data_IF_385970911194
#
_entry.id   IF_385970911194
#
_cell.length_a   1.000
_cell.length_b   1.000
_cell.length_c   1.000
_cell.angle_alpha   90.00
_cell.angle_beta   90.00
_cell.angle_gamma   90.00
#
_symmetry.space_group_name_H-M   'P 1'
#
loop_
_entity.id
_entity.type
_entity.pdbx_description
1 polymer ?
#
# COMPACT_ATOMS: atom_id res chain seq x y z
N UNK A 1 -14.70 -8.14 -3.84
CA UNK A 1 -13.71 -7.38 -4.11
C UNK A 1 -12.88 -7.55 -2.80
N UNK A 2 -11.66 -7.58 -3.10
CA UNK A 2 -10.54 -7.76 -1.88
C UNK A 2 -10.85 -6.69 -0.50
N UNK A 3 -11.33 -5.66 -1.26
CA UNK A 3 -11.16 -3.77 -0.37
C UNK A 3 -12.82 -4.19 0.53
N UNK A 4 -13.42 -5.25 -0.15
CA UNK A 4 -14.81 -5.50 0.81
C UNK A 4 -14.71 -6.37 2.21
N UNK A 5 -13.12 -6.80 2.06
CA UNK A 5 -13.44 -8.17 2.94
C UNK A 5 -12.34 -7.77 4.25
N UNK A 6 -11.15 -6.73 3.33
CA UNK A 6 -9.80 -5.88 4.64
C UNK A 6 -11.03 -4.38 4.65
N UNK A 7 -10.35 -4.01 6.58
CA UNK A 7 -10.24 -2.89 6.91
C UNK A 7 -10.14 -1.87 5.73
N UNK A 8 -11.09 -0.61 5.98
CA UNK A 8 -10.46 0.61 4.87
C UNK A 8 -8.85 0.84 4.86
N UNK A 9 -8.95 1.45 3.40
CA UNK A 9 -7.91 1.82 3.76
C UNK A 9 -6.67 0.67 3.27
N UNK A 10 -6.80 -0.46 3.66
CA UNK A 10 -5.26 -1.47 3.55
C UNK A 10 -4.99 -1.92 2.05
N UNK A 11 -5.91 -1.97 1.55
CA UNK A 11 -6.25 -2.06 -0.04
C UNK A 11 -6.29 -1.15 -0.98
N UNK A 12 -5.46 -1.53 -2.02
CA UNK A 12 -5.62 -0.41 -3.45
C UNK A 12 -5.31 -0.97 -4.47
N UNK A 13 -6.01 -1.67 -5.65
CA UNK A 13 -6.11 -2.22 -6.63
C UNK A 13 -6.10 -1.27 -7.66
N UNK A 14 -4.89 -0.62 -8.41
CA UNK A 14 -4.27 -0.17 -9.74
C UNK A 14 -4.15 -0.77 -10.65
N UNK A 15 -5.10 -1.02 -11.47
CA UNK A 15 -5.29 -1.95 -12.65
C UNK A 15 -5.99 -1.74 -13.60
N UNK A 16 -5.18 -0.92 -14.61
CA UNK A 16 -6.07 -0.06 -15.58
C UNK A 16 -6.62 -1.57 -16.33
N UNK A 17 -7.89 -1.32 -17.18
CA UNK A 17 -8.83 -1.89 -18.28
C UNK A 17 -7.57 -1.31 -19.73
N UNK A 18 -6.41 -2.51 -20.71
CA UNK A 18 -6.25 -2.16 -21.96
C UNK A 18 -7.27 -2.01 -22.38
N UNK A 19 -7.46 -1.21 -23.86
CA UNK A 19 -8.39 -1.32 -24.93
C UNK A 19 -7.88 -2.40 -26.02
N UNK A 20 -6.24 -2.61 -25.68
CA UNK A 20 -5.67 -3.77 -26.59
C UNK A 20 -5.14 -4.91 -26.15
N UNK A 21 -4.57 -6.10 -26.11
CA UNK A 21 -3.70 -6.94 -26.09
C UNK A 21 -2.59 -6.67 -26.43
N UNK A 22 -1.59 -6.62 -25.31
CA UNK A 22 -0.12 -5.73 -25.70
C UNK A 22 0.53 -7.77 -25.07
N UNK A 23 1.53 -7.60 -25.81
CA UNK A 23 2.47 -9.33 -25.36
C UNK A 23 3.57 -8.93 -24.31
N UNK A 24 3.87 -9.53 -23.68
CA UNK A 24 4.84 -9.18 -22.43
C UNK A 24 6.43 -9.06 -23.09
N UNK A 25 6.67 -8.88 -24.53
CA UNK A 25 7.51 -8.80 -25.20
C UNK A 25 7.76 -7.65 -25.97
N UNK A 26 6.86 -6.95 -25.84
CA UNK A 26 6.26 -5.49 -26.58
C UNK A 26 7.50 -4.31 -26.21
N UNK A 27 7.92 -3.67 -27.55
CA UNK A 27 9.29 -3.13 -26.93
C UNK A 27 8.65 -1.84 -28.10
N UNK A 28 8.49 -1.96 -28.62
CA UNK A 28 7.93 -0.50 -30.21
C UNK A 28 7.65 0.30 -28.84
N UNK A 29 8.44 1.32 -29.61
CA UNK A 29 7.85 3.19 -28.53
C UNK A 29 6.67 3.40 -28.96
N UNK A 30 6.05 3.02 -29.97
CA UNK A 30 4.65 3.74 -30.18
C UNK A 30 3.79 3.04 -29.12
N UNK A 31 4.04 1.57 -29.37
CA UNK A 31 3.24 1.01 -27.85
C UNK A 31 3.12 1.29 -26.88
N UNK A 32 4.80 1.78 -26.29
CA UNK A 32 4.84 1.68 -24.95
C UNK A 32 3.86 3.29 -24.57
N UNK A 33 4.11 4.00 -25.46
CA UNK A 33 3.43 5.28 -25.13
C UNK A 33 2.19 4.83 -25.32
N UNK A 34 1.22 4.00 -26.17
CA UNK A 34 -0.21 3.90 -25.93
C UNK A 34 -0.54 3.38 -24.72
N UNK A 35 0.35 2.46 -23.53
CA UNK A 35 0.08 2.15 -22.58
C UNK A 35 0.30 3.21 -21.53
N UNK A 36 1.22 4.36 -21.58
CA UNK A 36 1.37 5.08 -20.84
C UNK A 36 0.18 5.83 -21.06
N UNK A 37 -0.75 6.55 -21.83
CA UNK A 37 -1.68 7.22 -22.14
C UNK A 37 -3.14 6.45 -21.57
N UNK A 38 -3.32 5.23 -21.85
CA UNK A 38 -4.01 4.91 -21.62
C UNK A 38 -3.81 4.37 -19.47
N UNK A 39 -2.89 4.13 -18.99
CA UNK A 39 -2.65 4.62 -18.06
C UNK A 39 -2.69 5.77 -17.35
N UNK A 40 -2.19 6.76 -17.85
CA UNK A 40 -2.66 8.28 -17.45
C UNK A 40 -4.20 8.46 -17.19
N UNK A 41 -4.81 8.03 -18.60
CA UNK A 41 -6.47 8.12 -18.56
C UNK A 41 -7.32 7.54 -17.79
N UNK A 42 -6.44 5.92 -17.31
CA UNK A 42 -7.45 5.79 -16.02
C UNK A 42 -6.76 6.45 -14.65
N UNK A 43 -5.74 6.55 -14.14
CA UNK A 43 -5.40 7.34 -13.29
C UNK A 43 -6.28 8.77 -13.08
N UNK A 44 -6.53 9.66 -14.54
CA UNK A 44 -7.16 10.66 -14.07
C UNK A 44 -8.73 10.29 -13.89
N UNK A 45 -9.69 9.20 -14.66
CA UNK A 45 -11.04 9.14 -13.85
C UNK A 45 -10.83 8.56 -12.48
N UNK A 46 -9.69 8.15 -11.75
CA UNK A 46 -9.47 7.20 -10.63
C UNK A 46 -9.09 8.41 -9.39
N UNK A 47 -9.33 9.84 -9.75
CA UNK A 47 -8.03 10.62 -8.99
C UNK A 47 -8.28 10.33 -7.69
N UNK A 48 -9.43 10.59 -7.57
CA UNK A 48 -10.15 10.70 -5.96
C UNK A 48 -9.51 9.21 -5.34
N UNK A 49 -9.37 7.93 -6.04
CA UNK A 49 -8.81 6.54 -5.55
C UNK A 49 -7.75 6.76 -5.44
N UNK A 50 -6.84 7.53 -6.06
CA UNK A 50 -5.27 7.59 -6.10
C UNK A 50 -4.96 8.65 -4.80
N UNK A 51 -5.67 9.91 -4.65
CA UNK A 51 -5.76 10.61 -3.61
C UNK A 51 -6.11 9.73 -2.13
N UNK A 52 -6.89 9.72 -2.32
CA UNK A 52 -7.35 8.42 -0.77
C UNK A 52 -5.80 7.70 -0.42
N UNK A 53 -5.46 6.64 -1.65
CA UNK A 53 -4.21 5.94 -1.44
C UNK A 53 -3.12 7.03 -0.66
N UNK A 54 -2.59 7.98 -1.32
CA UNK A 54 -1.71 8.87 -1.04
C UNK A 54 -1.41 9.48 0.71
N UNK A 55 -3.17 9.93 0.45
CA UNK A 55 -3.35 10.16 2.03
C UNK A 55 -3.19 9.13 2.89
N UNK A 56 -3.56 8.12 2.88
CA UNK A 56 -3.36 6.43 4.17
C UNK A 56 -1.83 6.19 4.07
N UNK A 57 -0.89 6.25 3.00
CA UNK A 57 0.10 6.23 2.67
C UNK A 57 1.04 7.57 3.74
N UNK A 58 0.40 8.53 3.41
CA UNK A 58 0.93 9.71 4.03
C UNK A 58 1.10 10.33 5.66
N UNK A 59 -0.11 9.37 6.12
CA UNK A 59 -0.46 9.23 7.52
C UNK A 59 0.39 8.98 8.23
N UNK A 60 0.80 10.01 9.40
CA UNK A 60 1.67 10.04 10.66
C UNK A 60 1.47 9.26 11.59
N UNK A 61 1.99 8.46 12.19
CA UNK A 61 1.83 7.63 13.35
C UNK A 61 1.49 8.77 14.36
N UNK A 62 -0.10 9.04 15.18
CA UNK A 62 -0.43 9.65 16.48
C UNK A 62 0.80 9.32 17.38
N UNK A 63 0.87 10.00 18.61
CA UNK A 63 1.83 10.37 19.89
C UNK A 63 1.34 8.77 20.35
N UNK A 64 -0.39 8.58 20.48
CA UNK A 64 -0.38 7.45 20.97
C UNK A 64 -0.23 5.95 20.76
N UNK A 65 -0.33 5.68 18.91
CA UNK A 65 0.42 4.80 18.76
C UNK A 65 1.82 4.35 18.99
N UNK A 66 2.74 5.96 18.44
CA UNK A 66 3.88 5.91 18.75
C UNK A 66 4.15 5.44 20.32
N UNK A 67 3.54 5.84 21.38
CA UNK A 67 3.79 5.48 22.59
C UNK A 67 3.44 4.11 22.91
N UNK A 68 2.95 3.29 22.51
CA UNK A 68 2.15 2.11 22.06
C UNK A 68 3.18 0.94 21.64
N UNK A 69 3.60 1.49 20.44
CA UNK A 69 4.76 0.99 19.46
C UNK A 69 5.97 0.84 20.92
N UNK A 70 6.30 1.56 21.33
CA UNK A 70 7.48 1.71 22.31
C UNK A 70 7.19 1.15 23.38
N UNK A 71 5.79 0.81 24.04
CA UNK A 71 5.79 -0.11 25.34
C UNK A 71 5.93 -1.56 25.02
N UNK A 72 5.28 -1.62 23.45
CA UNK A 72 5.52 -3.29 22.83
C UNK A 72 6.67 -3.23 22.80
N UNK A 73 7.38 -2.59 21.92
CA UNK A 73 8.86 -2.82 22.22
C UNK A 73 9.43 -3.07 23.21
N UNK A 74 9.39 -2.37 24.05
CA UNK A 74 10.15 -2.42 25.51
C UNK A 74 9.77 -3.97 25.90
N UNK A 75 8.48 -4.62 26.25
CA UNK A 75 7.76 -5.86 26.75
C UNK A 75 8.35 -6.64 26.07
N UNK A 76 8.74 -6.64 24.51
CA UNK A 76 9.04 -8.04 23.72
C UNK A 76 10.20 -8.36 24.05
N UNK A 77 11.41 -7.12 24.20
CA UNK A 77 12.72 -7.57 24.28
C UNK A 77 12.86 -7.88 26.22
N UNK A 78 11.87 -7.57 26.98
CA UNK A 78 12.39 -7.72 28.44
C UNK A 78 11.59 -9.51 28.42
N UNK A 79 10.95 -9.88 27.58
CA UNK A 79 10.21 -11.24 27.44
C UNK A 79 11.76 -12.45 26.74
N UNK A 80 12.33 -11.59 26.08
CA UNK A 80 13.43 -12.23 26.12
C UNK A 80 14.54 -12.92 26.91
N UNK A 81 14.39 -11.90 27.54
CA UNK A 81 15.59 -11.67 28.92
C UNK A 81 15.20 -12.90 30.16
N UNK A 82 16.53 -13.30 30.42
CA UNK A 82 16.18 -14.44 31.58
C UNK A 82 16.08 -13.92 32.68
N UNK A 83 14.87 -13.18 33.27
CA UNK A 83 15.05 -12.78 34.35
C UNK A 83 13.99 -13.39 35.58
N UNK A 84 13.21 -14.32 34.68
CA UNK A 84 12.60 -15.20 36.18
C UNK A 84 13.96 -16.02 36.16
N UNK A 85 14.86 -15.46 37.05
CA UNK A 85 15.74 -16.46 38.19
C UNK A 85 14.85 -16.85 39.06
N UNK A 86 14.60 -18.11 39.20
CA UNK A 86 13.63 -18.85 40.42
C UNK A 86 14.12 -18.22 41.31
N UNK A 87 13.69 -17.91 42.56
CA UNK A 87 13.94 -17.93 44.18
C UNK A 87 12.84 -17.86 44.58
#
# INVERSE_FOLDING_TARGET
>A
MLDALLPPGTYFRFNPYMSEDIPLNESRPEKLNFLKGEAESYLERNEAKLKKAASVLCQEKSTIQRVAEWAKLKADMYEGLPFSSKL
#
